data_IF_882338793887
#
_entry.id   IF_882338793887
#
_cell.length_a   1.000
_cell.length_b   1.000
_cell.length_c   1.000
_cell.angle_alpha   90.00
_cell.angle_beta   90.00
_cell.angle_gamma   90.00
#
_symmetry.space_group_name_H-M   'P 1'
#
loop_
_entity.id
_entity.type
_entity.pdbx_description
1 polymer ?
#
# COMPACT_ATOMS: atom_id res chain seq x y z
N UNK A 1 -17.68 26.70 -7.12
CA UNK A 1 -16.77 26.19 -6.25
C UNK A 1 -16.23 24.51 -6.48
N UNK A 2 -15.12 24.69 -7.16
CA UNK A 2 -14.60 23.26 -7.86
C UNK A 2 -14.60 22.10 -6.77
N UNK A 3 -14.93 20.68 -7.65
CA UNK A 3 -15.06 19.68 -6.95
C UNK A 3 -13.88 19.24 -5.67
N UNK A 4 -13.83 19.02 -4.45
CA UNK A 4 -12.49 18.52 -4.14
C UNK A 4 -12.60 17.02 -4.51
N UNK A 5 -11.55 16.30 -5.39
CA UNK A 5 -11.77 15.15 -6.03
C UNK A 5 -11.38 13.92 -4.92
N UNK A 6 -12.39 13.90 -4.37
CA UNK A 6 -12.48 12.46 -3.56
C UNK A 6 -12.81 11.31 -4.57
N UNK A 7 -11.58 10.43 -3.97
CA UNK A 7 -11.53 9.46 -4.76
C UNK A 7 -12.62 8.46 -4.18
N UNK A 8 -13.45 7.82 -4.81
CA UNK A 8 -13.94 6.70 -4.48
C UNK A 8 -13.40 5.09 -4.57
N UNK A 9 -12.90 4.50 -3.45
CA UNK A 9 -12.42 3.08 -3.52
C UNK A 9 -13.72 2.22 -3.51
N UNK A 10 -13.97 1.16 -4.22
CA UNK A 10 -14.88 0.02 -3.76
C UNK A 10 -14.89 -0.71 -2.74
N UNK A 11 -15.90 -0.93 -2.31
CA UNK A 11 -16.72 -1.78 -1.11
C UNK A 11 -15.61 -3.05 -1.06
N UNK A 12 -15.40 -3.63 0.06
CA UNK A 12 -14.89 -5.00 0.47
C UNK A 12 -13.67 -5.23 -0.81
N UNK A 13 -12.77 -4.64 -1.39
CA UNK A 13 -11.69 -4.20 -1.86
C UNK A 13 -10.50 -4.38 -0.99
N UNK A 14 -9.19 -5.06 -1.89
CA UNK A 14 -8.03 -4.33 -1.28
C UNK A 14 -7.37 -3.82 -2.08
N UNK A 15 -6.42 -2.60 -1.90
CA UNK A 15 -5.63 -1.83 -2.72
C UNK A 15 -4.31 -2.01 -2.20
N UNK A 16 -2.71 -1.83 -3.00
CA UNK A 16 -1.89 -1.54 -2.32
C UNK A 16 -2.20 0.18 -2.81
N UNK A 17 -1.42 0.90 -2.28
CA UNK A 17 -1.07 2.20 -2.32
C UNK A 17 0.34 2.65 -2.03
N UNK A 18 1.05 3.26 -2.79
CA UNK A 18 2.39 3.83 -2.96
C UNK A 18 2.16 5.62 -2.36
N UNK A 19 2.85 6.49 -1.47
CA UNK A 19 3.17 7.38 -1.17
C UNK A 19 4.67 7.44 -1.64
N UNK A 20 4.71 9.22 -2.01
CA UNK A 20 6.40 9.64 -2.07
C UNK A 20 7.27 9.48 -1.14
N UNK A 21 8.19 8.98 -1.47
CA UNK A 21 9.83 9.27 -0.15
C UNK A 21 10.11 9.92 -0.56
N UNK A 22 11.37 10.57 -0.38
CA UNK A 22 12.86 10.55 -0.84
C UNK A 22 13.57 10.01 -1.30
N UNK A 23 14.13 10.95 -2.51
CA UNK A 23 14.97 9.72 -3.45
C UNK A 23 14.26 8.85 -4.30
N UNK A 24 13.32 8.78 -4.70
CA UNK A 24 12.33 8.44 -6.08
C UNK A 24 12.24 6.90 -5.22
N UNK A 25 11.55 6.99 -4.22
CA UNK A 25 11.52 5.63 -3.28
C UNK A 25 10.00 5.61 -3.01
N UNK A 26 9.40 4.58 -2.61
CA UNK A 26 7.90 4.64 -2.57
C UNK A 26 7.55 3.77 -0.91
N UNK A 27 6.61 4.90 -0.25
CA UNK A 27 5.98 3.76 0.77
C UNK A 27 4.91 3.63 0.56
N UNK A 28 5.25 1.94 0.71
CA UNK A 28 4.00 1.05 0.07
C UNK A 28 3.37 0.41 1.49
N UNK A 29 1.52 -0.05 1.44
CA UNK A 29 0.71 -0.15 2.03
C UNK A 29 -0.42 -0.39 1.38
N UNK A 30 -0.87 -1.53 2.52
CA UNK A 30 -2.40 -1.92 1.75
C UNK A 30 -3.71 -1.13 2.46
N UNK A 31 -4.38 -1.02 1.75
CA UNK A 31 -5.80 -0.63 2.24
C UNK A 31 -6.79 -1.50 2.07
N UNK A 32 -7.36 -1.63 2.98
CA UNK A 32 -8.77 -2.98 3.12
C UNK A 32 -9.64 -1.70 2.88
N UNK A 33 -10.60 -1.96 2.12
CA UNK A 33 -12.31 -1.25 2.53
C UNK A 33 -13.43 -1.61 3.22
N UNK A 34 -14.23 -1.32 3.62
CA UNK A 34 -15.28 -2.11 4.34
C UNK A 34 -16.54 -2.45 3.50
N UNK A 35 -17.64 -3.03 3.28
CA UNK A 35 -18.51 -3.92 2.54
C UNK A 35 -19.32 -2.30 2.91
N UNK A 36 -19.11 -1.37 3.84
CA UNK A 36 -20.09 0.02 3.65
C UNK A 36 -19.68 1.07 2.66
N UNK A 37 -18.51 0.57 2.58
CA UNK A 37 -17.36 1.65 1.33
C UNK A 37 -17.18 3.05 2.46
N UNK A 38 -17.90 3.16 3.60
CA UNK A 38 -17.15 4.11 4.30
C UNK A 38 -16.39 4.21 5.00
N UNK A 39 -15.71 3.30 5.24
CA UNK A 39 -14.03 3.03 6.11
C UNK A 39 -12.88 2.33 5.09
N UNK A 40 -12.20 2.60 5.55
CA UNK A 40 -10.94 2.05 5.04
C UNK A 40 -9.62 1.80 6.13
N UNK A 41 -8.84 0.93 6.39
CA UNK A 41 -7.87 0.52 7.14
C UNK A 41 -6.85 0.79 6.10
N UNK A 42 -5.44 1.14 6.37
CA UNK A 42 -4.69 1.14 6.40
C UNK A 42 -3.33 0.33 7.08
N UNK A 43 -3.10 -0.46 6.27
CA UNK A 43 -1.86 -1.20 7.15
C UNK A 43 -0.80 -1.07 6.10
N UNK A 44 0.08 -1.18 7.48
CA UNK A 44 1.78 -0.58 6.78
C UNK A 44 3.20 -1.28 7.73
N UNK A 45 3.58 -1.82 7.23
CA UNK A 45 5.16 -1.71 7.93
C UNK A 45 5.68 -0.31 7.85
N UNK A 46 6.24 0.39 9.17
CA UNK A 46 6.35 1.93 9.26
C UNK A 46 7.23 1.95 10.17
N UNK A 47 8.23 3.05 10.50
CA UNK A 47 9.07 3.20 11.69
C UNK A 47 8.14 3.72 12.65
N UNK A 48 8.93 3.06 14.06
CA UNK A 48 8.25 3.16 15.31
C UNK A 48 9.23 3.82 16.17
N UNK A 49 8.52 4.41 16.88
CA UNK A 49 8.98 5.00 18.72
C UNK A 49 8.15 4.57 19.90
N UNK A 50 7.40 3.66 19.71
CA UNK A 50 7.09 3.14 20.84
C UNK A 50 7.37 2.08 21.18
N UNK A 51 7.95 1.11 20.75
CA UNK A 51 8.81 -0.09 21.01
C UNK A 51 10.42 0.35 21.74
N UNK A 52 10.85 0.47 22.30
CA UNK A 52 12.76 0.10 22.51
C UNK A 52 13.25 -0.91 21.61
N UNK A 53 14.15 -0.77 20.91
CA UNK A 53 14.93 -1.62 20.23
C UNK A 53 14.29 -2.47 18.69
N UNK A 54 13.17 -1.78 18.31
CA UNK A 54 12.74 -2.00 16.95
C UNK A 54 12.89 -1.04 16.05
N UNK A 55 13.45 -0.44 15.00
CA UNK A 55 13.36 0.27 14.10
C UNK A 55 11.97 0.52 13.80
N UNK A 56 11.31 -0.69 13.28
CA UNK A 56 10.08 -0.42 12.63
C UNK A 56 8.85 -1.89 12.72
N UNK A 57 7.44 -1.50 12.24
CA UNK A 57 6.91 -2.51 12.80
C UNK A 57 5.40 -2.50 12.30
N UNK A 58 4.54 -3.60 12.54
CA UNK A 58 3.40 -3.35 11.48
C UNK A 58 2.33 -2.26 12.16
N UNK A 59 1.42 -1.67 11.43
CA UNK A 59 0.74 -0.71 12.35
C UNK A 59 -0.41 -0.90 10.86
N UNK A 60 -1.47 -0.36 12.37
CA UNK A 60 -3.18 -0.31 10.83
C UNK A 60 -3.70 1.27 11.39
N UNK A 61 -4.33 1.41 10.49
CA UNK A 61 -4.71 3.14 11.04
C UNK A 61 -6.28 2.92 9.76
N UNK A 62 -7.46 3.39 10.91
CA UNK A 62 -8.59 4.36 10.07
C UNK A 62 -8.42 5.22 9.47
N UNK A 63 -8.57 5.60 7.76
CA UNK A 63 -8.28 6.51 6.75
C UNK A 63 -9.97 6.73 6.42
N UNK A 64 -9.90 7.76 6.26
CA UNK A 64 -11.14 8.41 5.12
C UNK A 64 -10.30 7.96 3.83
N UNK A 65 -11.13 7.39 2.81
CA UNK A 65 -10.62 7.56 1.31
C UNK A 65 -10.70 8.70 0.35
N UNK A 66 -11.15 9.71 1.11
CA UNK A 66 -10.47 11.24 0.83
C UNK A 66 -9.72 11.75 1.22
N UNK A 67 -8.92 11.63 0.31
CA UNK A 67 -7.03 12.37 0.16
C UNK A 67 -7.24 13.34 1.27
N UNK A 68 -6.36 12.77 2.50
CA UNK A 68 -5.59 13.55 3.58
C UNK A 68 -4.43 12.60 3.98
N UNK A 69 -2.90 12.79 3.95
CA UNK A 69 -2.45 13.17 5.22
C UNK A 69 -0.68 13.83 4.50
N UNK A 70 -0.59 15.37 4.03
CA UNK A 70 0.50 15.59 4.56
C UNK A 70 1.72 15.02 3.19
N UNK A 71 0.95 14.21 2.40
CA UNK A 71 1.99 13.03 1.52
C UNK A 71 1.49 13.01 0.14
N UNK A 72 2.18 13.12 -1.19
CA UNK A 72 1.13 12.76 -2.28
C UNK A 72 1.31 10.90 -2.15
N UNK A 73 -0.43 10.97 -2.52
CA UNK A 73 -0.50 9.13 -2.98
C UNK A 73 -0.70 9.28 -4.41
N UNK A 74 0.34 8.47 -4.41
CA UNK A 74 0.68 8.10 -6.04
C UNK A 74 0.19 7.51 -6.95
N UNK A 75 -0.81 6.44 -6.47
CA UNK A 75 -1.89 5.46 -6.85
C UNK A 75 -2.51 4.69 -5.98
N UNK A 76 -3.86 4.23 -5.57
CA UNK A 76 -4.42 3.39 -5.18
C UNK A 76 -4.18 1.81 -6.46
N UNK A 77 -3.83 0.51 -6.49
CA UNK A 77 -3.94 -0.01 -7.25
C UNK A 77 -5.20 -1.25 -6.68
N UNK A 78 -5.89 -1.29 -6.86
CA UNK A 78 -7.16 -2.52 -6.76
C UNK A 78 -6.36 -3.76 -6.88
N UNK A 79 -6.40 -4.74 -5.98
CA UNK A 79 -6.01 -6.08 -6.65
C UNK A 79 -7.16 -7.14 -6.91
N UNK A 80 -7.00 -7.47 -8.12
CA UNK A 80 -8.15 -8.44 -8.61
C UNK A 80 -8.16 -9.64 -8.20
N UNK A 81 -9.44 -10.15 -7.64
CA UNK A 81 -10.20 -11.34 -7.43
C UNK A 81 -10.15 -11.21 -5.70
N UNK A 82 -9.62 -10.32 -5.23
CA UNK A 82 -9.60 -10.36 -3.53
C UNK A 82 -11.09 -10.47 -3.32
N UNK A 83 -10.94 -11.53 -1.81
CA UNK A 83 -12.12 -11.87 -1.35
C UNK A 83 -12.01 -11.42 0.33
N UNK A 84 -12.52 -10.62 1.03
CA UNK A 84 -12.18 -10.43 2.68
C UNK A 84 -11.76 -11.64 3.15
N UNK A 85 -10.84 -12.15 3.80
CA UNK A 85 -10.68 -12.22 5.12
C UNK A 85 -12.09 -12.17 5.98
N UNK A 86 -12.36 -12.69 7.00
CA UNK A 86 -12.97 -12.64 8.46
C UNK A 86 -11.60 -11.23 8.67
N UNK A 87 -12.37 -10.57 9.43
CA UNK A 87 -11.45 -9.05 9.75
C UNK A 87 -10.97 -9.30 10.58
N UNK A 88 -10.41 -10.09 11.74
CA UNK A 88 -9.29 -10.49 12.42
C UNK A 88 -8.23 -11.11 12.34
N UNK A 89 -8.77 -12.29 10.45
CA UNK A 89 -7.97 -12.80 10.14
C UNK A 89 -6.83 -12.25 8.86
N UNK A 90 -7.23 -11.22 8.89
CA UNK A 90 -6.81 -9.99 8.00
C UNK A 90 -6.10 -9.71 8.43
N UNK A 91 -5.81 -9.09 9.27
CA UNK A 91 -5.34 -8.15 10.66
C UNK A 91 -3.87 -9.52 11.83
N UNK A 92 -4.51 -10.15 11.57
CA UNK A 92 -3.35 -11.33 12.34
C UNK A 92 -2.02 -11.40 10.70
N UNK A 93 -2.77 -11.65 9.78
CA UNK A 93 -1.81 -11.94 8.83
C UNK A 93 -0.84 -10.75 8.72
N UNK A 94 -1.42 -9.94 8.22
CA UNK A 94 -0.36 -8.84 8.18
C UNK A 94 0.43 -8.51 9.80
N UNK A 95 0.14 -8.74 10.78
CA UNK A 95 0.67 -8.52 11.61
C UNK A 95 1.74 -9.89 11.92
N UNK A 96 1.91 -10.73 11.52
CA UNK A 96 2.59 -11.92 11.82
C UNK A 96 3.88 -12.41 10.66
N UNK A 97 3.10 -11.65 9.45
CA UNK A 97 4.00 -11.29 7.88
C UNK A 97 5.46 -11.03 8.25
N UNK A 98 5.91 -10.19 9.26
CA UNK A 98 7.25 -10.25 9.80
C UNK A 98 7.41 -10.57 11.09
N UNK A 99 7.70 -11.64 11.46
CA UNK A 99 8.01 -11.84 12.83
C UNK A 99 8.87 -11.31 13.48
N UNK A 100 9.63 -10.44 13.12
CA UNK A 100 10.68 -9.82 13.71
C UNK A 100 11.01 -8.15 13.13
N UNK A 101 12.28 -7.67 13.91
CA UNK A 101 12.42 -6.34 12.98
C UNK A 101 13.80 -5.78 13.87
N UNK A 102 14.51 -5.15 13.38
CA UNK A 102 16.01 -5.30 13.83
C UNK A 102 16.37 -3.52 15.07
N UNK A 103 17.06 -3.20 15.34
CA UNK A 103 17.47 -2.08 16.57
C UNK A 103 17.18 -0.58 15.28
N UNK A 104 17.39 -0.81 14.18
CA UNK A 104 17.80 0.35 12.81
C UNK A 104 17.12 0.21 11.79
N UNK A 105 16.99 0.69 10.72
CA UNK A 105 16.29 0.56 9.66
C UNK A 105 17.32 0.24 8.27
N UNK A 106 18.51 0.58 8.16
CA UNK A 106 19.52 0.14 7.50
C UNK A 106 19.67 -1.62 7.98
N UNK A 107 19.60 -2.24 8.96
CA UNK A 107 19.94 -3.47 9.53
C UNK A 107 18.63 -3.91 8.93
N UNK A 108 17.47 -3.72 9.05
CA UNK A 108 16.11 -3.75 8.08
C UNK A 108 16.48 -4.14 6.90
N UNK A 109 17.12 -3.00 5.69
CA UNK A 109 17.54 -3.31 4.69
C UNK A 109 18.14 -4.27 4.20
N UNK A 110 18.75 -4.59 5.10
CA UNK A 110 20.36 -5.57 4.64
C UNK A 110 19.71 -7.04 5.08
N UNK A 111 18.62 -7.13 5.49
CA UNK A 111 17.69 -8.22 6.08
C UNK A 111 16.36 -8.68 4.76
N UNK A 112 16.32 -7.48 4.29
CA UNK A 112 14.97 -7.46 3.01
C UNK A 112 13.93 -6.87 3.47
N UNK A 113 14.15 -6.40 5.20
CA UNK A 113 12.57 -6.22 6.00
C UNK A 113 12.30 -4.26 4.86
N UNK A 114 11.46 -4.57 4.67
CA UNK A 114 11.13 -3.17 3.72
C UNK A 114 9.34 -3.26 3.69
N UNK A 115 8.73 -1.81 3.23
CA UNK A 115 7.06 -2.23 3.53
C UNK A 115 6.85 -2.21 1.70
N UNK A 116 7.54 -2.50 1.48
CA UNK A 116 7.69 -2.72 0.10
C UNK A 116 7.56 -4.51 0.09
N UNK A 117 8.57 -5.42 0.54
CA UNK A 117 8.73 -6.66 0.60
C UNK A 117 7.42 -7.19 1.71
N UNK A 118 7.28 -6.64 2.90
CA UNK A 118 6.28 -6.44 3.22
C UNK A 118 4.76 -6.37 2.83
N UNK A 119 4.38 -5.69 2.06
CA UNK A 119 3.50 -6.06 1.18
C UNK A 119 3.14 -7.14 0.62
N UNK A 120 4.38 -7.29 -0.20
CA UNK A 120 4.32 -8.33 -1.42
C UNK A 120 3.98 -9.84 -0.61
N UNK A 121 4.59 -10.23 0.95
CA UNK A 121 4.50 -11.32 1.58
C UNK A 121 3.25 -11.20 1.89
N UNK A 122 2.68 -10.49 2.24
CA UNK A 122 1.04 -10.60 3.26
C UNK A 122 0.32 -11.09 1.51
N UNK A 123 0.23 -10.06 0.57
CA UNK A 123 -0.84 -10.48 -0.81
C UNK A 123 -0.26 -12.23 -1.45
N UNK A 124 1.28 -12.53 -0.46
CA UNK A 124 1.39 -14.02 -1.20
C UNK A 124 0.79 -14.95 -0.50
N UNK A 125 0.48 -14.58 0.78
CA UNK A 125 -0.01 -15.25 2.33
C UNK A 125 -1.77 -15.43 1.77
N UNK A 126 -1.99 -14.30 0.83
CA UNK A 126 -3.69 -14.51 0.94
C UNK A 126 -3.43 -14.77 -0.18
N UNK A 127 -2.62 -15.01 -1.10
CA UNK A 127 -3.06 -16.07 -2.21
C UNK A 127 -2.64 -17.51 -1.82
N UNK A 128 -1.95 -17.49 -1.06
CA UNK A 128 -1.76 -18.74 -0.31
C UNK A 128 -3.04 -19.33 0.68
N UNK A 129 -4.14 -18.99 0.98
CA UNK A 129 -4.92 -18.94 1.61
C UNK A 129 -6.47 -19.07 0.89
N UNK A 130 -6.36 -18.65 -0.34
CA UNK A 130 -7.51 -18.09 -1.62
C UNK A 130 -8.44 -17.21 -1.34
N UNK A 131 -7.63 -16.00 -0.54
CA UNK A 131 -8.49 -14.87 -0.55
C UNK A 131 -8.02 -14.13 -2.06
N UNK A 132 -7.20 -14.48 -2.47
CA UNK A 132 -6.69 -14.05 -3.86
C UNK A 132 -6.76 -14.97 -4.89
N UNK A 133 -7.68 -14.90 -5.95
CA UNK A 133 -7.90 -15.92 -6.55
C UNK A 133 -8.26 -15.58 -8.64
N UNK A 134 -7.92 -16.08 -9.15
CA UNK A 134 -8.00 -15.73 -10.66
C UNK A 134 -6.35 -15.05 -11.46
N UNK A 135 -5.99 -15.36 -10.69
CA UNK A 135 -4.52 -15.07 -11.46
C UNK A 135 -3.91 -15.88 -12.01
N UNK A 136 -3.09 -15.64 -13.22
CA UNK A 136 -2.18 -16.66 -14.31
C UNK A 136 -0.74 -16.88 -13.22
N UNK A 137 -0.24 -17.86 -13.77
CA UNK A 137 0.76 -18.94 -13.05
C UNK A 137 0.88 -19.12 -11.62
N UNK A 138 2.26 -18.90 -10.97
CA UNK A 138 2.30 -19.18 -9.67
C UNK A 138 2.36 -18.01 -8.91
N UNK A 139 2.44 -18.22 -7.40
CA UNK A 139 2.17 -16.82 -6.74
C UNK A 139 3.18 -16.21 -6.82
N UNK A 140 4.57 -16.87 -6.52
CA UNK A 140 5.37 -16.03 -7.04
C UNK A 140 5.72 -15.07 -8.09
N UNK A 141 5.16 -15.77 -9.19
CA UNK A 141 5.69 -14.97 -10.67
C UNK A 141 4.01 -14.13 -10.93
N UNK A 142 3.14 -13.73 -9.84
CA UNK A 142 1.93 -13.12 -9.75
C UNK A 142 2.57 -11.75 -9.27
N UNK A 143 3.08 -12.28 -7.88
CA UNK A 143 3.70 -10.68 -7.31
C UNK A 143 4.92 -10.46 -7.62
N UNK A 144 6.11 -11.02 -8.47
CA UNK A 144 6.58 -10.17 -8.91
C UNK A 144 5.94 -9.55 -9.82
N UNK A 145 5.16 -9.67 -10.84
CA UNK A 145 4.34 -8.67 -12.11
C UNK A 145 3.64 -8.18 -11.41
N UNK A 146 2.81 -7.76 -9.95
CA UNK A 146 2.48 -7.24 -9.24
C UNK A 146 3.18 -5.79 -9.09
N UNK A 147 4.79 -6.37 -8.51
CA UNK A 147 5.72 -5.17 -8.12
C UNK A 147 5.80 -4.60 -8.89
N UNK A 148 6.23 -5.30 -10.16
CA UNK A 148 6.77 -4.17 -11.91
C UNK A 148 5.29 -3.51 -12.07
N UNK A 149 4.08 -3.96 -11.79
CA UNK A 149 3.07 -2.99 -12.54
C UNK A 149 3.04 -2.09 -11.59
N UNK A 150 3.13 -1.89 -10.38
CA UNK A 150 2.74 -1.13 -9.22
C UNK A 150 4.15 -0.34 -8.97
N UNK A 151 5.27 -0.73 -8.94
CA UNK A 151 6.33 0.03 -9.00
C UNK A 151 7.02 0.76 -10.53
N UNK A 152 6.57 0.65 -11.80
CA UNK A 152 6.37 1.52 -12.87
C UNK A 152 5.69 2.31 -12.94
N UNK A 153 4.40 2.10 -12.53
CA UNK A 153 2.80 3.27 -12.59
C UNK A 153 3.17 4.23 -11.59
N UNK A 154 3.92 3.86 -10.11
CA UNK A 154 4.13 4.77 -9.17
C UNK A 154 5.17 6.12 -9.85
N UNK A 155 6.50 5.39 -10.31
CA UNK A 155 6.93 6.52 -10.96
C UNK A 155 6.60 7.22 -11.98
N UNK A 156 5.32 6.79 -12.99
CA UNK A 156 5.23 7.50 -14.02
C UNK A 156 4.14 8.51 -13.07
N UNK A 157 3.29 8.51 -12.15
CA UNK A 157 2.63 8.87 -11.55
C UNK A 157 3.31 10.37 -10.65
N UNK A 158 4.26 9.89 -10.11
CA UNK A 158 5.16 10.94 -8.97
C UNK A 158 6.08 11.70 -10.35
N UNK A 159 6.67 10.92 -11.75
CA UNK A 159 6.63 12.14 -13.00
C UNK A 159 6.24 13.03 -12.90
N UNK A 160 4.87 13.03 -13.42
CA UNK A 160 3.50 13.56 -14.01
C UNK A 160 3.32 14.86 -12.55
N UNK A 161 3.08 14.00 -11.16
CA UNK A 161 3.19 14.97 -10.11
C UNK A 161 3.96 16.41 -9.72
N UNK A 162 5.80 15.62 -10.06
CA UNK A 162 6.82 16.98 -9.85
C UNK A 162 6.17 17.56 -11.16
N UNK A 163 6.27 17.63 -12.48
CA UNK A 163 6.30 17.75 -13.51
C UNK A 163 5.22 19.12 -13.57
N UNK A 164 3.90 18.29 -13.55
CA UNK A 164 2.84 19.76 -12.74
C UNK A 164 3.39 20.94 -11.74
N UNK A 165 3.89 20.05 -10.39
CA UNK A 165 4.11 20.73 -9.39
C UNK A 165 5.17 21.92 -10.20
N UNK A 166 6.10 21.34 -10.64
CA UNK A 166 6.82 22.56 -10.98
C UNK A 166 6.63 23.57 -12.11
N UNK A 167 5.62 23.43 -12.98
CA UNK A 167 5.54 23.67 -14.18
C UNK A 167 4.52 24.65 -13.69
N UNK A 168 3.21 24.25 -12.81
CA UNK A 168 1.74 25.04 -12.46
C UNK A 168 1.89 25.62 -11.61
N UNK A 169 2.79 25.34 -10.46
CA UNK A 169 2.89 25.26 -8.69
C UNK A 169 1.73 25.56 -7.96
N UNK A 170 0.52 24.07 -8.56
CA UNK A 170 -0.89 23.69 -8.14
C UNK A 170 -0.20 22.26 -7.77
N UNK A 171 -1.07 22.22 -6.28
CA UNK A 171 -1.01 20.72 -5.67
C UNK A 171 -2.54 20.30 -6.03
N UNK A 172 -3.31 20.49 -6.96
CA UNK A 172 -3.84 19.65 -7.40
C UNK A 172 -3.64 18.56 -8.58
N UNK A 173 -3.06 17.24 -7.65
CA UNK A 173 -2.91 15.91 -8.01
C UNK A 173 -4.43 14.98 -7.42
N UNK A 174 -4.56 14.61 -8.47
CA UNK A 174 -5.49 13.59 -7.94
C UNK A 174 -5.34 12.06 -8.63
N UNK A 175 -4.83 11.19 -7.61
CA UNK A 175 -4.49 10.26 -7.35
C UNK A 175 -5.56 9.47 -8.46
N UNK A 176 -4.33 8.46 -9.43
CA UNK A 176 -5.52 7.64 -10.32
C UNK A 176 -5.09 5.97 -9.29
N UNK A 177 -6.85 5.61 -9.50
CA UNK A 177 -7.26 4.38 -9.71
C UNK A 177 -7.36 3.42 -10.45
N UNK A 178 -6.58 2.23 -10.08
CA UNK A 178 -6.05 0.88 -11.27
C UNK A 178 -6.36 -0.23 -10.69
N UNK A 179 -7.02 -1.15 -11.62
CA UNK A 179 -6.87 -2.64 -11.61
C UNK A 179 -5.24 -3.11 -11.89
N UNK A 180 -5.34 -4.01 -10.56
CA UNK A 180 -4.03 -4.93 -10.66
C UNK A 180 -4.53 -6.11 -10.94
#
# INVERSE_FOLDING_TARGET
MAATGSILLEPSSLYVTTTQLAEAKFHWALVETSADACTATRHHWHERSDKPGLAEGYGAQRIQPKSLTGRVILGYFKIRGYTPPPSARFADICETTFSTSYANVPTNRKYGLTCRTWVLQVISTLCACGHIIGFEGTIPNFVDSLERIITERSRMADNNYLTTFYHQRTLNFVSPVMVV
#
